data_IF_790064213064
#
_entry.id   IF_790064213064
#
_cell.length_a   1.000
_cell.length_b   1.000
_cell.length_c   1.000
_cell.angle_alpha   90.00
_cell.angle_beta   90.00
_cell.angle_gamma   90.00
#
_symmetry.space_group_name_H-M   'P 1'
#
loop_
_entity.id
_entity.type
_entity.pdbx_description
1 polymer ?
#
# COMPACT_ATOMS: atom_id res chain seq x y z
N UNK A 1 16.73 1.10 5.32
CA UNK A 1 15.43 1.03 4.30
C UNK A 1 15.11 -0.42 4.98
N UNK A 2 14.09 -0.55 5.04
CA UNK A 2 13.59 -2.10 5.14
C UNK A 2 13.83 -3.04 4.35
N UNK A 3 14.04 -4.05 4.34
CA UNK A 3 13.61 -4.82 3.09
C UNK A 3 12.75 -4.99 1.91
N UNK A 4 12.82 -5.38 0.92
CA UNK A 4 11.68 -5.22 0.29
C UNK A 4 10.72 -5.69 -0.02
N UNK A 5 11.12 -7.62 0.92
CA UNK A 5 10.07 -8.26 1.02
C UNK A 5 9.60 -7.66 2.36
N UNK A 6 9.61 -6.88 3.06
CA UNK A 6 8.60 -6.26 4.58
C UNK A 6 7.88 -4.95 3.89
N UNK A 7 8.43 -4.61 2.57
CA UNK A 7 7.75 -2.86 1.86
C UNK A 7 6.70 -3.70 1.05
N UNK A 8 6.55 -5.05 0.64
CA UNK A 8 5.38 -5.84 0.08
C UNK A 8 4.46 -6.12 1.16
N UNK A 9 4.89 -6.72 2.70
CA UNK A 9 4.11 -7.04 3.57
C UNK A 9 3.55 -5.75 4.06
N UNK A 10 3.92 -4.72 3.97
CA UNK A 10 3.22 -3.29 4.74
C UNK A 10 2.48 -3.03 3.73
N UNK A 11 2.42 -3.08 2.18
CA UNK A 11 1.59 -2.49 1.32
C UNK A 11 0.33 -3.57 1.12
N UNK A 12 0.44 -4.80 1.41
CA UNK A 12 -0.86 -6.01 1.62
C UNK A 12 -1.66 -5.75 2.84
N UNK A 13 -0.87 -5.53 3.73
CA UNK A 13 -1.48 -4.96 5.11
C UNK A 13 -2.58 -3.43 5.01
N UNK A 14 -1.70 -2.86 4.40
CA UNK A 14 -2.65 -1.34 4.38
C UNK A 14 -3.47 -1.74 3.17
N UNK A 15 -3.48 -2.22 1.90
CA UNK A 15 -4.05 -2.51 1.02
C UNK A 15 -5.75 -3.47 1.62
N UNK A 16 -5.56 -4.49 2.30
CA UNK A 16 -6.71 -5.17 3.29
C UNK A 16 -7.05 -4.10 4.42
N UNK A 17 -6.76 -3.05 4.94
CA UNK A 17 -7.12 -2.20 5.81
C UNK A 17 -8.27 -1.25 4.60
N UNK A 18 -7.89 -0.78 4.04
CA UNK A 18 -8.34 -0.11 3.19
C UNK A 18 -9.85 -0.52 2.36
N UNK A 19 -9.43 -1.77 1.93
CA UNK A 19 -10.72 -2.83 1.77
C UNK A 19 -11.64 -3.10 2.04
N UNK A 20 -11.00 -3.38 4.11
CA UNK A 20 -11.93 -3.19 5.09
C UNK A 20 -13.17 -2.08 5.09
N UNK A 21 -12.26 -0.99 5.25
CA UNK A 21 -12.97 0.05 5.01
C UNK A 21 -13.60 0.76 4.33
N UNK A 22 -13.69 0.90 2.50
CA UNK A 22 -14.36 0.39 1.87
C UNK A 22 -15.86 -0.12 1.63
N UNK A 23 -15.49 -1.62 1.98
CA UNK A 23 -16.70 -2.62 2.25
C UNK A 23 -17.53 -1.95 3.68
N UNK A 24 -16.72 -1.94 4.80
CA UNK A 24 -18.07 -2.00 5.84
C UNK A 24 -17.92 -0.37 6.64
N UNK A 25 -17.36 0.43 6.18
CA UNK A 25 -17.80 2.09 6.67
C UNK A 25 -17.80 2.90 5.77
N UNK A 26 -17.40 2.27 3.91
CA UNK A 26 -18.04 3.34 3.12
C UNK A 26 -19.11 3.03 2.42
N UNK A 27 -19.53 1.00 2.64
CA UNK A 27 -20.70 0.65 2.06
C UNK A 27 -20.31 0.46 0.26
N UNK A 28 -19.12 0.37 0.06
CA UNK A 28 -18.72 0.44 -1.40
C UNK A 28 -18.90 -1.02 -1.64
N UNK A 29 -19.43 -1.54 -3.03
CA UNK A 29 -19.38 -2.59 -3.52
C UNK A 29 -18.22 -3.67 -3.31
N UNK A 30 -18.02 -4.94 -2.88
CA UNK A 30 -17.05 -5.52 -2.69
C UNK A 30 -15.69 -5.48 -4.01
N UNK A 31 -16.80 -5.50 -5.21
CA UNK A 31 -15.84 -5.70 -6.43
C UNK A 31 -14.89 -3.97 -6.80
N UNK A 32 -15.63 -3.02 -6.46
CA UNK A 32 -15.01 -1.89 -6.60
C UNK A 32 -14.03 -1.90 -5.49
N UNK A 33 -14.44 -2.06 -4.45
CA UNK A 33 -13.54 -1.98 -3.16
C UNK A 33 -12.06 -2.58 -3.31
N UNK A 34 -12.62 -3.81 -4.10
CA UNK A 34 -11.25 -4.73 -4.53
C UNK A 34 -9.84 -3.63 -5.49
N UNK A 35 -10.97 -3.30 -6.47
CA UNK A 35 -10.18 -3.11 -7.60
C UNK A 35 -9.54 -1.51 -6.80
N UNK A 36 -10.21 -0.90 -6.01
CA UNK A 36 -9.07 0.53 -5.59
C UNK A 36 -8.44 0.42 -4.61
N UNK A 37 -8.48 -0.76 -3.58
CA UNK A 37 -7.46 -0.74 -2.37
C UNK A 37 -6.41 -1.37 -3.14
N UNK A 38 -6.67 -2.20 -3.96
CA UNK A 38 -5.50 -3.28 -4.96
C UNK A 38 -4.51 -1.96 -5.50
N UNK A 39 -5.17 -0.91 -6.16
CA UNK A 39 -4.79 0.03 -6.81
C UNK A 39 -3.70 0.88 -5.98
N UNK A 40 -3.89 1.03 -5.00
CA UNK A 40 -3.95 2.52 -3.88
C UNK A 40 -2.78 1.35 -3.22
N UNK A 41 -2.64 0.00 -2.63
CA UNK A 41 -1.55 -0.81 -2.58
C UNK A 41 -0.71 -1.06 -3.35
N UNK A 42 -0.21 -0.75 -4.76
CA UNK A 42 0.22 -0.56 -5.61
C UNK A 42 1.22 0.37 -5.15
N UNK A 43 0.59 1.71 -5.49
CA UNK A 43 1.31 2.79 -5.36
C UNK A 43 2.10 3.03 -3.88
N UNK A 44 1.13 2.66 -3.05
CA UNK A 44 2.15 2.28 -1.75
C UNK A 44 3.17 1.72 -1.86
N UNK A 45 2.90 0.24 -2.61
CA UNK A 45 4.40 -0.34 -2.75
C UNK A 45 5.31 0.87 -3.32
N UNK A 46 5.32 1.40 -4.45
CA UNK A 46 5.81 1.93 -5.31
C UNK A 46 7.08 3.19 -4.46
N UNK A 47 6.14 3.95 -3.71
CA UNK A 47 6.18 4.76 -2.24
C UNK A 47 7.75 4.22 -2.26
N UNK A 48 7.45 2.88 -1.10
CA UNK A 48 7.73 2.25 -0.44
C UNK A 48 9.28 1.66 -0.60
N UNK A 49 9.12 1.35 -1.96
CA UNK A 49 10.62 0.82 -2.63
C UNK A 49 11.24 2.39 -2.84
N UNK A 50 10.29 3.69 -3.38
CA UNK A 50 11.58 4.57 -3.58
C UNK A 50 11.87 5.17 -2.08
N UNK A 51 10.89 5.35 -1.22
CA UNK A 51 11.71 6.44 -0.05
C UNK A 51 11.27 5.64 1.14
N UNK A 52 11.30 4.53 1.41
CA UNK A 52 11.03 3.61 2.53
C UNK A 52 9.66 3.50 3.30
N UNK A 53 9.41 3.46 4.55
CA UNK A 53 8.42 3.67 4.87
C UNK A 53 8.18 4.88 5.88
N UNK A 54 9.25 5.73 6.33
CA UNK A 54 9.48 7.25 6.39
C UNK A 54 8.80 8.18 5.74
N UNK A 55 8.81 9.73 5.73
CA UNK A 55 8.83 10.33 5.29
C UNK A 55 10.36 10.31 3.89
N UNK A 56 9.61 11.28 2.80
CA UNK A 56 10.55 11.02 1.69
C UNK A 56 11.38 11.49 1.56
N UNK A 57 12.49 11.51 2.18
CA UNK A 57 13.90 12.18 2.88
C UNK A 57 14.95 12.20 1.82
N UNK A 58 15.16 10.60 1.30
CA UNK A 58 15.75 10.31 0.11
C UNK A 58 15.71 9.08 -0.56
N UNK A 59 15.59 9.20 -1.53
CA UNK A 59 15.43 8.01 -2.84
C UNK A 59 16.55 6.50 -2.34
N UNK A 60 16.01 5.40 -2.55
CA UNK A 60 16.26 4.60 -2.87
C UNK A 60 18.00 4.50 -3.49
N UNK A 61 18.64 3.76 -2.94
CA UNK A 61 20.53 4.11 -3.88
C UNK A 61 20.61 2.57 -3.76
N UNK A 62 19.84 1.71 -3.72
CA UNK A 62 20.06 -0.21 -4.07
C UNK A 62 18.93 -0.24 -5.62
N UNK A 63 18.13 0.71 -6.20
CA UNK A 63 17.22 0.51 -6.96
C UNK A 63 17.98 1.05 -8.15
#
# INVERSE_FOLDING_TARGET
MERGLMMVLHSVVIGLVLYMLMVFVFNQSPKMAEYRSVLIAAVVLIYMILFGHGLPTRLNKDL
#
